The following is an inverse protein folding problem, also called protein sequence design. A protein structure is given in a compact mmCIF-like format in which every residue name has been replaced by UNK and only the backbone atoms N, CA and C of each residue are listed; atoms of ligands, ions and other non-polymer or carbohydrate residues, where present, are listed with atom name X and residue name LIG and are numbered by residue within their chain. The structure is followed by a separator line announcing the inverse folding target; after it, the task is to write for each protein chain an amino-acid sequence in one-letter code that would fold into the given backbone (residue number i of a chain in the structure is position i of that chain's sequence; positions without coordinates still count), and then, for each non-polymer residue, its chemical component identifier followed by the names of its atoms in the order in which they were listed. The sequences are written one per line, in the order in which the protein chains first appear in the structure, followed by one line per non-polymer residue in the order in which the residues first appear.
data_IF_397900743454
#
_entry.id   IF_397900743454
#
_cell.length_a   1.000
_cell.length_b   1.000
_cell.length_c   1.000
_cell.angle_alpha   90.00
_cell.angle_beta   90.00
_cell.angle_gamma   90.00
#
_symmetry.space_group_name_H-M   'P 1'
#
loop_
_entity.id
_entity.type
_entity.pdbx_description
1 polymer ?
#
# COMPACT_ATOMS: atom_id res chain seq x y z
N UNK A 1 9.09 16.71 3.35
CA UNK A 1 9.30 15.28 4.94
C UNK A 1 10.62 15.57 5.10
N UNK A 2 11.09 15.63 6.34
CA UNK A 2 12.89 15.18 6.47
C UNK A 2 12.88 13.59 6.55
N UNK A 3 12.44 13.29 6.06
CA UNK A 3 12.50 11.44 6.09
C UNK A 3 12.69 10.76 5.03
N UNK A 4 14.42 10.86 4.64
CA UNK A 4 14.91 9.68 3.51
C UNK A 4 14.62 8.54 3.88
N UNK A 5 13.96 8.23 2.95
CA UNK A 5 13.81 6.75 2.52
C UNK A 5 14.23 5.96 1.38
N UNK A 6 14.86 6.64 0.97
CA UNK A 6 15.71 6.49 -0.49
C UNK A 6 17.03 5.29 -0.84
N UNK A 7 17.21 4.50 0.21
CA UNK A 7 18.08 3.23 0.80
C UNK A 7 17.17 2.21 1.57
N UNK A 8 15.73 2.59 1.55
CA UNK A 8 14.93 1.05 1.93
C UNK A 8 14.29 0.06 0.98
N UNK A 9 14.56 -1.00 0.60
CA UNK A 9 14.58 -1.87 0.26
C UNK A 9 13.02 -2.52 0.46
N UNK A 10 13.04 -2.25 1.45
CA UNK A 10 11.44 -2.91 2.41
C UNK A 10 10.32 -2.08 2.90
N UNK A 11 9.27 -2.05 2.48
CA UNK A 11 8.42 -1.19 3.10
C UNK A 11 7.14 -1.98 3.59
N UNK A 12 7.43 -3.06 3.37
CA UNK A 12 6.02 -4.14 4.08
C UNK A 12 5.87 -3.69 5.59
N UNK A 13 3.89 -3.44 5.66
CA UNK A 13 3.33 -3.15 6.30
C UNK A 13 4.16 -1.71 7.29
N UNK A 14 4.49 -0.74 6.34
CA UNK A 14 4.91 0.54 7.07
C UNK A 14 3.88 1.27 7.74
N UNK A 15 2.43 1.12 7.10
CA UNK A 15 1.02 1.92 7.84
C UNK A 15 -0.02 0.59 7.71
N UNK A 16 0.41 -0.39 8.27
CA UNK A 16 -0.42 -1.35 8.88
C UNK A 16 -1.55 -0.83 9.71
N UNK A 17 -2.76 -0.57 9.50
CA UNK A 17 -3.62 -0.65 10.29
C UNK A 17 -3.94 0.71 10.91
N UNK A 18 -2.87 1.79 9.98
CA UNK A 18 -2.89 2.93 10.17
C UNK A 18 -4.11 3.39 9.73
N UNK A 19 -5.11 3.13 10.57
CA UNK A 19 -6.50 3.90 9.91
C UNK A 19 -6.78 5.20 9.67
N UNK A 20 -6.38 6.46 10.44
CA UNK A 20 -6.21 7.64 10.62
C UNK A 20 -5.11 8.44 9.27
N UNK A 21 -3.85 7.59 8.54
CA UNK A 21 -2.93 7.89 8.51
C UNK A 21 -3.52 8.19 6.96
N UNK A 22 -2.85 9.43 6.65
CA UNK A 22 -2.87 10.66 4.91
C UNK A 22 -2.25 11.03 5.15
N UNK A 23 -0.87 11.06 5.46
CA UNK A 23 -0.06 12.34 5.81
C UNK A 23 0.41 12.45 4.01
N UNK A 24 1.34 13.33 3.82
CA UNK A 24 1.59 13.44 2.49
C UNK A 24 3.79 13.03 2.28
N UNK A 25 3.36 11.99 1.58
CA UNK A 25 4.31 11.89 1.16
C UNK A 25 4.63 11.13 -0.49
N UNK A 26 4.18 12.30 -0.91
CA UNK A 26 4.50 12.18 -2.53
C UNK A 26 5.92 12.40 -2.97
N UNK A 27 6.63 12.97 -2.11
CA UNK A 27 8.30 13.50 -2.39
C UNK A 27 9.18 11.78 -1.64
N UNK A 28 8.43 10.71 -1.28
CA UNK A 28 9.52 9.78 -0.96
C UNK A 28 10.56 9.27 -1.96
N UNK A 29 11.54 8.63 -2.28
CA UNK A 29 12.45 8.07 -2.72
C UNK A 29 11.93 6.58 -2.41
N UNK A 30 10.94 6.27 -3.35
CA UNK A 30 10.89 4.52 -3.15
C UNK A 30 12.08 3.83 -4.27
N UNK A 31 12.19 4.22 -4.91
CA UNK A 31 12.95 3.43 -5.76
C UNK A 31 14.13 2.52 -5.74
N UNK A 32 14.53 1.92 -3.82
CA UNK A 32 15.52 1.57 -3.84
C UNK A 32 14.10 0.05 -3.12
N UNK A 33 13.34 0.23 -3.38
CA UNK A 33 11.97 -0.72 -2.57
C UNK A 33 11.87 -1.91 -3.16
N UNK A 34 12.15 -2.58 -2.78
CA UNK A 34 11.65 -4.44 -3.37
C UNK A 34 10.48 -4.98 -2.76
N UNK A 35 10.08 -4.41 -2.01
CA UNK A 35 8.95 -4.91 -1.10
C UNK A 35 8.13 -3.82 -0.47
N UNK A 36 6.38 -4.23 -0.83
CA UNK A 36 5.61 -3.31 -0.28
C UNK A 36 4.62 -4.02 0.21
N UNK A 37 4.66 -5.20 0.95
CA UNK A 37 3.39 -5.82 0.88
C UNK A 37 2.66 -5.44 2.31
N UNK A 38 1.26 -5.24 1.98
CA UNK A 38 0.40 -4.94 3.60
C UNK A 38 1.23 -3.76 3.49
N UNK A 39 1.48 -2.40 2.78
CA UNK A 39 1.91 -1.45 3.45
C UNK A 39 0.81 -0.06 3.73
N UNK A 40 0.00 -0.35 2.92
CA UNK A 40 -1.10 0.73 3.49
C UNK A 40 -2.60 -0.23 4.09
N UNK A 41 -2.31 -1.61 4.35
CA UNK A 41 -3.81 -2.62 4.97
C UNK A 41 -3.80 -2.17 5.97
N UNK A 42 -5.49 -1.60 5.94
CA UNK A 42 -6.53 -1.39 6.60
C UNK A 42 -6.10 0.37 6.58
N UNK A 43 -5.75 1.31 6.17
CA UNK A 43 -4.97 2.49 6.31
C UNK A 43 -6.14 3.37 5.68
N UNK A 44 -7.78 3.26 6.27
CA UNK A 44 -8.86 3.89 5.69
C UNK A 44 -9.02 4.88 5.32
N UNK A 45 -8.17 6.15 5.55
CA UNK A 45 -8.25 7.25 5.14
C UNK A 45 -6.84 7.66 4.35
N UNK A 46 -5.92 6.79 3.67
CA UNK A 46 -5.24 7.26 2.90
C UNK A 46 -5.50 7.36 1.64
N UNK A 47 -5.47 8.65 1.17
CA UNK A 47 -5.62 8.62 -0.40
C UNK A 47 -4.64 10.29 -0.87
N UNK A 48 -3.54 9.87 -0.39
CA UNK A 48 -2.09 10.80 -0.89
C UNK A 48 -1.88 10.57 -2.32
N UNK A 49 -1.54 11.41 -3.03
CA UNK A 49 -0.99 10.84 -4.48
C UNK A 49 0.78 10.59 -4.09
N UNK A 50 1.11 9.37 -5.17
CA UNK A 50 2.06 8.29 -5.10
C UNK A 50 1.81 8.01 -6.64
N UNK A 51 1.48 9.27 -7.46
CA UNK A 51 1.33 8.47 -9.34
C UNK A 51 2.93 8.71 -9.55
N UNK A 52 3.64 9.48 -8.55
CA UNK A 52 5.11 9.86 -9.24
C UNK A 52 6.36 8.65 -8.56
N UNK A 53 5.75 7.77 -7.72
CA UNK A 53 6.52 6.63 -7.05
C UNK A 53 7.02 5.84 -8.52
N UNK A 54 8.40 5.96 -8.17
CA UNK A 54 9.18 4.40 -8.73
C UNK A 54 9.22 3.26 -8.19
N UNK A 55 8.50 2.44 -8.69
CA UNK A 55 8.26 0.82 -8.30
C UNK A 55 8.69 0.00 -8.90
N UNK A 56 9.78 0.38 -9.81
CA UNK A 56 10.24 -0.43 -10.96
C UNK A 56 11.24 -1.63 -10.49
N UNK A 57 12.03 -1.18 -9.44
CA UNK A 57 13.30 -2.04 -8.40
C UNK A 57 12.71 -3.10 -8.05
N UNK A 58 11.07 -3.38 -7.70
CA UNK A 58 10.89 -4.66 -7.25
C UNK A 58 11.10 -5.55 -8.43
N UNK A 59 12.00 -6.66 -7.32
CA UNK A 59 12.46 -7.93 -8.08
C UNK A 59 12.42 -8.97 -7.35
N UNK A 60 11.78 -9.89 -8.66
CA UNK A 60 11.57 -10.99 -7.98
C UNK A 60 12.50 -12.34 -7.74
N UNK A 61 12.54 -12.57 -6.29
CA UNK A 61 13.49 -13.56 -5.85
C UNK A 61 12.22 -14.70 -6.23
N UNK A 62 13.09 -15.62 -7.39
CA UNK A 62 12.96 -16.86 -7.97
C UNK A 62 14.02 -17.66 -7.33
N UNK A 63 13.83 -18.26 -6.42
CA UNK A 63 14.55 -19.44 -5.58
C UNK A 63 13.46 -20.75 -5.21
N UNK A 64 12.71 -21.33 -5.90
CA UNK A 64 12.83 -22.76 -5.96
C UNK A 64 12.62 -23.95 -5.00
N UNK A 65 11.71 -23.11 -3.78
CA UNK A 65 11.49 -24.23 -2.61
C UNK A 65 10.42 -23.37 -1.84
N UNK A 66 8.61 -23.94 -2.14
CA UNK A 66 7.79 -23.57 -1.35
C UNK A 66 7.22 -22.82 -0.77
N UNK A 67 6.33 -22.20 -0.33
CA UNK A 67 5.43 -21.36 0.29
C UNK A 67 6.01 -19.63 -0.58
N UNK A 68 4.89 -19.02 -0.51
CA UNK A 68 4.96 -17.34 -1.23
C UNK A 68 5.60 -16.66 -0.48
N UNK A 69 6.79 -16.34 -1.20
CA UNK A 69 7.65 -15.46 -0.91
C UNK A 69 8.69 -15.05 -2.10
N UNK A 70 7.21 -15.34 -3.15
CA UNK A 70 7.68 -13.82 -4.48
C UNK A 70 6.96 -12.98 -4.31
N UNK A 71 7.98 -12.16 -3.28
CA UNK A 71 6.65 -11.03 -3.05
C UNK A 71 6.59 -9.79 -3.83
N UNK A 72 5.64 -8.95 -3.46
CA UNK A 72 5.17 -7.64 -4.43
C UNK A 72 3.92 -7.28 -4.71
N UNK A 73 3.14 -6.34 -4.30
CA UNK A 73 1.99 -5.52 -3.94
C UNK A 73 0.89 -6.68 -3.46
N UNK A 74 1.80 -7.74 -2.71
CA UNK A 74 0.10 -8.23 -2.22
C UNK A 74 -0.80 -7.19 -1.27
N UNK A 75 -1.56 -7.33 -1.18
CA UNK A 75 -2.96 -6.71 -0.17
C UNK A 75 -2.20 -5.09 0.20
N UNK A 76 -1.56 -4.73 -0.38
CA UNK A 76 -1.15 -3.38 -0.27
C UNK A 76 -1.84 -2.14 -0.06
N UNK A 77 -3.32 -2.25 -0.51
CA UNK A 77 -4.22 -1.40 -0.50
C UNK A 77 -5.47 -1.96 0.16
N UNK A 78 -5.07 -3.08 0.93
CA UNK A 78 -6.47 -3.94 1.16
C UNK A 78 -7.30 -2.95 1.84
N UNK A 79 -8.66 -3.10 2.13
CA UNK A 79 -9.03 -2.27 3.40
C UNK A 79 -8.45 -1.04 3.31
N UNK A 80 -7.62 -0.19 2.27
CA UNK A 80 -7.52 1.35 1.82
C UNK A 80 -8.93 1.70 1.09
N UNK A 81 -9.88 2.34 2.22
CA UNK A 81 -11.36 2.56 1.75
C UNK A 81 -11.56 3.57 0.94
N UNK A 82 -10.54 4.58 1.32
CA UNK A 82 -10.35 6.10 0.80
C UNK A 82 -9.53 6.14 -0.54
N UNK A 83 -8.63 4.84 -0.83
CA UNK A 83 -8.02 5.04 -2.02
C UNK A 83 -8.87 5.01 -3.53
N UNK A 84 -7.81 5.97 -4.18
CA UNK A 84 -8.37 6.32 -5.78
C UNK A 84 -7.48 6.98 -5.98
N UNK A 85 -6.56 7.28 -5.81
CA UNK A 85 -5.02 7.70 -6.63
C UNK A 85 -4.57 7.14 -8.05
N UNK A 86 -4.48 7.87 -9.24
CA UNK A 86 -3.93 7.75 -10.21
C UNK A 86 -2.62 6.55 -10.54
N UNK A 87 -2.69 6.05 -10.30
CA UNK A 87 -1.26 4.71 -10.19
C UNK A 87 -1.02 3.99 -11.52
N UNK A 88 -1.70 4.84 -12.73
CA UNK A 88 -1.51 4.13 -14.28
C UNK A 88 -0.13 4.02 -14.78
N UNK A 89 0.33 4.91 -14.36
CA UNK A 89 2.09 5.66 -14.60
C UNK A 89 3.38 4.78 -14.04
N UNK A 90 2.77 3.64 -13.02
CA UNK A 90 3.45 2.73 -12.34
C UNK A 90 4.08 1.94 -13.21
N UNK A 91 5.48 1.11 -13.31
CA UNK A 91 5.50 0.46 -13.87
C UNK A 91 5.78 -0.93 -12.53
N UNK A 92 4.80 -1.92 -13.16
CA UNK A 92 4.87 -3.12 -12.13
C UNK A 92 5.05 -4.34 -12.82
N UNK A 93 5.72 -4.23 -14.30
CA UNK A 93 6.47 -5.70 -15.31
C UNK A 93 7.32 -6.64 -14.23
N UNK A 94 7.62 -5.83 -13.35
CA UNK A 94 8.57 -7.29 -12.67
C UNK A 94 8.08 -7.77 -11.47
N UNK A 95 6.47 -7.25 -10.92
CA UNK A 95 5.68 -8.15 -10.15
C UNK A 95 4.94 -8.89 -10.04
N UNK A 96 5.09 -10.13 -9.28
CA UNK A 96 4.84 -11.45 -8.97
C UNK A 96 3.23 -11.58 -8.78
N UNK A 97 2.98 -11.01 -7.72
CA UNK A 97 2.14 -10.85 -6.44
C UNK A 97 0.74 -10.41 -6.10
N UNK A 98 0.10 -9.63 -6.60
CA UNK A 98 -0.94 -8.80 -7.14
C UNK A 98 -2.72 -9.12 -5.80
N UNK A 99 -1.94 -10.26 -5.10
CA UNK A 99 -3.13 -10.90 -4.32
C UNK A 99 -3.71 -10.07 -3.42
N UNK A 100 -5.21 -9.65 -3.67
CA UNK A 100 -5.88 -8.76 -2.66
C UNK A 100 -5.21 -7.26 -2.91
N UNK A 101 -4.35 -6.94 -3.99
CA UNK A 101 -3.53 -5.24 -3.84
C UNK A 101 -5.08 -4.05 -3.47
N UNK A 102 -6.30 -4.36 -4.29
CA UNK A 102 -7.13 -3.49 -3.96
C UNK A 102 -8.24 -4.53 -3.09
N UNK A 103 -8.28 -5.67 -2.25
CA UNK A 103 -9.80 -6.12 -1.79
C UNK A 103 -10.41 -5.42 -0.82
N UNK A 104 -11.23 -5.08 -0.96
CA UNK A 104 -12.45 -3.78 -0.19
C UNK A 104 -11.67 -2.55 -0.67
N UNK A 105 -10.67 -1.76 -1.44
CA UNK A 105 -10.46 -0.53 -1.69
C UNK A 105 -11.70 -0.43 -2.18
N UNK A 106 -12.60 0.65 -1.00
CA UNK A 106 -14.01 0.85 -1.60
C UNK A 106 -14.21 1.75 -2.73
N UNK A 107 -13.31 2.74 -2.55
CA UNK A 107 -13.11 4.17 -3.36
C UNK A 107 -12.63 3.79 -4.90
N UNK A 108 -11.43 2.77 -4.61
CA UNK A 108 -10.33 2.50 -5.66
C UNK A 108 -11.39 2.32 -7.35
N UNK A 109 -11.21 3.40 -8.45
CA UNK A 109 -11.59 3.47 -9.71
C UNK A 109 -10.91 4.03 -11.35
N UNK A 110 -9.46 3.90 -10.80
CA UNK A 110 -8.75 3.80 -11.54
C UNK A 110 -8.31 2.84 -12.99
N UNK A 111 -7.80 3.61 -14.04
CA UNK A 111 -7.94 2.68 -15.09
C UNK A 111 -6.23 2.45 -14.89
N UNK A 112 -5.92 0.94 -14.75
CA UNK A 112 -4.76 0.38 -14.60
C UNK A 112 -4.61 -0.72 -15.74
N UNK A 113 -5.23 -0.24 -16.83
CA UNK A 113 -4.95 -1.01 -18.45
C UNK A 113 -3.81 -1.16 -18.95
N UNK A 114 -3.01 -0.28 -18.91
CA UNK A 114 -1.07 -0.16 -18.88
C UNK A 114 -0.66 -0.82 -18.44
N UNK A 115 -1.07 -1.62 -17.09
CA UNK A 115 -0.10 -2.04 -16.45
C UNK A 115 0.45 -3.46 -17.24
N UNK A 116 1.69 -3.91 -17.57
CA UNK A 116 2.23 -5.10 -17.88
C UNK A 116 2.51 -5.72 -16.62
N UNK A 117 1.56 -6.92 -16.66
CA UNK A 117 1.19 -8.06 -15.74
C UNK A 117 1.59 -9.28 -15.84
N UNK A 118 3.07 -9.35 -17.08
CA UNK A 118 3.04 -10.26 -18.01
C UNK A 118 3.95 -11.55 -16.75
N UNK A 119 4.87 -10.63 -15.85
CA UNK A 119 5.13 -11.36 -14.84
C UNK A 119 4.56 -11.95 -13.65
N UNK A 120 3.18 -11.65 -13.78
CA UNK A 120 2.44 -11.71 -12.63
C UNK A 120 2.01 -13.79 -12.21
N UNK A 121 2.09 -13.75 -11.10
CA UNK A 121 2.07 -15.31 -10.78
C UNK A 121 0.49 -15.48 -10.01
N UNK A 122 0.30 -14.68 -9.47
CA UNK A 122 -0.86 -14.46 -7.98
C UNK A 122 -1.60 -12.92 -8.43
N UNK A 123 -3.26 -13.37 -8.21
CA UNK A 123 -4.05 -12.20 -9.01
C UNK A 123 -4.96 -12.53 -8.37
N UNK A 124 -5.16 -13.43 -6.48
CA UNK A 124 -6.39 -14.32 -6.35
C UNK A 124 -6.91 -12.39 -5.68
N UNK A 125 -8.06 -12.22 -5.59
CA UNK A 125 -9.14 -11.33 -4.79
C UNK A 125 -8.77 -9.84 -5.03
N UNK A 126 -7.79 -9.76 -6.23
CA UNK A 126 -7.07 -8.27 -6.08
C UNK A 126 -7.94 -6.75 -6.55
N UNK A 127 -9.59 -7.00 -6.74
CA UNK A 127 -10.14 -6.18 -6.70
C UNK A 127 -11.40 -6.81 -5.94
N UNK A 128 -11.67 -7.45 -5.36
CA UNK A 128 -13.14 -8.33 -4.55
C UNK A 128 -13.13 -7.49 -4.03
N UNK A 129 -14.39 -7.10 -4.27
CA UNK A 129 -14.97 -6.30 -2.75
C UNK A 129 -14.55 -4.37 -2.80
N UNK A 130 -14.03 -4.27 -3.93
CA UNK A 130 -13.54 -2.63 -4.13
C UNK A 130 -15.07 -2.06 -5.14
N UNK A 131 -15.67 -1.86 -4.61
CA UNK A 131 -16.66 -1.44 -4.85
C UNK A 131 -17.71 -0.74 -5.40
N UNK A 132 -16.62 0.33 -5.60
CA UNK A 132 -16.40 1.57 -6.88
C UNK A 132 -15.78 0.97 -8.47
N UNK A 133 -15.61 0.15 -8.11
CA UNK A 133 -14.66 -0.57 -9.48
C UNK A 133 -15.37 -0.62 -10.60
N UNK A 134 -15.07 -0.09 -11.89
CA UNK A 134 -15.63 -0.54 -12.88
C UNK A 134 -14.75 -0.03 -13.84
N UNK A 135 -14.00 -0.64 -13.99
CA UNK A 135 -13.15 -0.37 -15.46
C UNK A 135 -13.23 -1.98 -16.11
N UNK A 136 -13.79 -1.70 -17.18
CA UNK A 136 -13.94 -3.12 -18.16
C UNK A 136 -12.91 -3.18 -18.91
N UNK A 137 -11.99 -2.18 -19.73
CA UNK A 137 -10.68 -2.07 -19.98
C UNK A 137 -9.65 -2.56 -19.51
N UNK A 138 -9.29 -2.44 -18.57
CA UNK A 138 -8.61 -3.10 -16.85
C UNK A 138 -8.40 -4.23 -17.11
N UNK A 139 -9.82 -4.91 -16.85
CA UNK A 139 -9.93 -6.27 -16.66
C UNK A 139 -9.63 -7.12 -18.23
N UNK A 140 -10.13 -6.53 -19.36
CA UNK A 140 -9.44 -7.16 -20.13
C UNK A 140 -7.95 -7.06 -21.25
N UNK A 141 -7.52 -6.00 -20.69
CA UNK A 141 -5.96 -6.10 -20.46
C UNK A 141 -5.31 -6.52 -19.88
N UNK A 142 -5.36 -6.55 -18.72
CA UNK A 142 -4.73 -7.72 -17.08
C UNK A 142 -5.04 -8.67 -17.75
N UNK A 143 -5.98 -9.72 -18.49
CA UNK A 143 -6.04 -10.87 -19.29
C UNK A 143 -5.90 -11.11 -20.04
N UNK A 144 -5.39 -10.48 -20.93
CA UNK A 144 -4.64 -10.48 -22.18
C UNK A 144 -2.79 -10.46 -21.58
N UNK A 145 -3.13 -9.75 -20.63
CA UNK A 145 -1.23 -9.58 -20.06
C UNK A 145 -0.64 -10.92 -19.79
N UNK A 146 -1.80 -11.56 -18.73
CA UNK A 146 -1.41 -12.77 -18.20
C UNK A 146 -2.69 -13.37 -18.28
N UNK A 147 -2.18 -15.17 -18.23
CA UNK A 147 -3.22 -16.11 -18.55
C UNK A 147 -3.79 -16.31 -17.10
N UNK A 148 -2.92 -15.88 -15.84
CA UNK A 148 -3.03 -16.20 -14.32
C UNK A 148 -4.11 -15.52 -14.08
N UNK A 149 -4.61 -14.28 -14.43
CA UNK A 149 -5.70 -13.46 -14.09
C UNK A 149 -6.71 -13.53 -13.67
N UNK A 150 -6.78 -14.10 -12.76
CA UNK A 150 -8.41 -14.84 -12.28
C UNK A 150 -8.90 -14.57 -11.26
N UNK A 151 -9.56 -12.89 -10.71
CA UNK A 151 -9.59 -12.86 -9.60
C UNK A 151 -10.97 -12.61 -8.97
N UNK A 152 -11.62 -13.87 -9.47
CA UNK A 152 -12.73 -14.64 -9.47
C UNK A 152 -14.07 -13.45 -9.52
N UNK A 153 -13.68 -12.31 -10.22
CA UNK A 153 -15.23 -11.87 -11.42
C UNK A 153 -14.82 -12.05 -12.79
N UNK A 154 -15.65 -13.51 -13.09
CA UNK A 154 -15.56 -13.97 -14.06
C UNK A 154 -15.86 -12.78 -15.36
N UNK A 155 -15.50 -12.00 -15.79
CA UNK A 155 -16.02 -10.63 -16.59
C UNK A 155 -16.74 -11.03 -18.16
N UNK A 156 -16.60 -12.79 -18.30
CA UNK A 156 -16.70 -13.28 -19.45
C UNK A 156 -17.92 -14.03 -19.19
N UNK A 157 -18.40 -13.94 -18.59
CA UNK A 157 -20.08 -15.27 -18.68
C UNK A 157 -20.88 -14.56 -18.76
N UNK A 158 -21.09 -14.01 -19.98
CA UNK A 158 -22.28 -13.45 -20.49
C UNK A 158 -22.43 -13.10 -21.68
N UNK A 159 -21.46 -13.63 -22.83
CA UNK A 159 -21.24 -13.22 -24.18
C UNK A 159 -20.67 -12.15 -24.49
N UNK A 160 -19.71 -11.65 -25.14
CA UNK A 160 -18.95 -11.61 -25.93
C UNK A 160 -17.73 -12.47 -25.75
N UNK A 161 -17.23 -13.71 -25.55
CA UNK A 161 -15.88 -13.91 -25.50
C UNK A 161 -14.27 -13.14 -25.11
N UNK A 162 -13.92 -13.53 -24.29
CA UNK A 162 -12.15 -13.22 -23.39
C UNK A 162 -11.89 -15.08 -24.00
N UNK A 163 -12.19 -15.18 -25.24
CA UNK A 163 -11.08 -16.52 -25.43
C UNK A 163 -9.29 -15.69 -25.67
N UNK A 164 -8.33 -16.26 -25.31
CA UNK A 164 -7.22 -17.11 -26.13
C UNK A 164 -7.06 -16.23 -27.86
N UNK A 165 -6.88 -15.57 -27.58
CA UNK A 165 -6.83 -15.09 -29.90
C UNK A 165 -7.40 -14.21 -30.13
N UNK A 166 -8.41 -13.46 -29.59
CA UNK A 166 -9.31 -12.12 -29.42
C UNK A 166 -8.45 -10.36 -29.48
N UNK A 167 -8.22 -10.08 -30.69
CA UNK A 167 -7.39 -8.75 -30.35
C UNK A 167 -8.58 -7.77 -29.36
N UNK A 168 -9.57 -7.69 -29.43
CA UNK A 168 -10.48 -6.49 -29.23
C UNK A 168 -11.02 -6.34 -28.17
N UNK A 169 -10.85 -5.84 -27.13
CA UNK A 169 -11.53 -5.78 -25.76
C UNK A 169 -12.87 -5.06 -25.98
N UNK A 170 -13.77 -4.95 -25.57
CA UNK A 170 -15.22 -4.53 -26.21
C UNK A 170 -15.18 -3.02 -25.50
N UNK A 171 -15.80 -1.91 -26.15
CA UNK A 171 -16.13 -0.68 -25.74
C UNK A 171 -16.82 -0.21 -25.24
N UNK A 172 -17.90 -1.37 -24.13
CA UNK A 172 -18.98 -0.87 -23.86
C UNK A 172 -18.97 -1.98 -22.46
N UNK A 173 -19.09 -1.81 -21.46
CA UNK A 173 -19.23 -2.28 -20.29
C UNK A 173 -20.03 -3.75 -20.16
N UNK A 174 -19.51 -4.86 -19.58
CA UNK A 174 -20.35 -5.87 -18.99
C UNK A 174 -21.31 -5.53 -18.11
N UNK A 175 -22.19 -5.97 -17.87
CA UNK A 175 -24.21 -5.27 -17.94
C UNK A 175 -23.65 -5.82 -15.93
N UNK A 176 -24.17 -4.79 -15.29
CA UNK A 176 -24.71 -5.12 -13.91
C UNK A 176 -23.72 -4.92 -12.73
N UNK A 177 -23.88 -4.07 -11.51
CA UNK A 177 -23.07 -3.91 -10.53
C UNK A 177 -22.69 -4.96 -9.91
N UNK A 178 -21.29 -5.09 -8.83
CA UNK A 178 -21.80 -6.21 -7.55
C UNK A 178 -22.60 -5.81 -6.60
N UNK A 179 -23.32 -7.16 -6.19
CA UNK A 179 -24.40 -6.76 -5.27
C UNK A 179 -23.51 -5.80 -4.22
N UNK A 180 -24.37 -4.42 -4.42
CA UNK A 180 -24.56 -3.56 -3.32
C UNK A 180 -24.23 -3.57 -2.16
N UNK A 181 -23.39 -3.34 -1.02
CA UNK A 181 -24.01 -3.00 0.04
C UNK A 181 -23.43 -1.43 0.34
N UNK A 182 -25.05 -0.93 0.36
CA UNK A 182 -24.69 0.73 0.72
C UNK A 182 -23.32 1.15 0.92
N UNK A 183 -22.89 2.50 0.54
CA UNK A 183 -21.92 2.65 0.75
C UNK A 183 -21.69 3.52 1.78
N UNK A 184 -20.74 3.13 2.65
CA UNK A 184 -20.93 3.37 4.55
C UNK A 184 -20.65 5.10 3.71
N UNK A 185 -21.27 6.33 5.09
CA UNK A 185 -20.58 7.66 4.24
C UNK A 185 -19.29 7.71 4.58
N UNK A 186 -18.67 8.92 3.78
CA UNK A 186 -17.08 9.46 3.49
C UNK A 186 -17.15 9.88 4.97
N UNK A 187 -15.69 9.49 5.63
CA UNK A 187 -15.21 10.33 6.62
C UNK A 187 -15.03 11.53 6.67
N UNK A 188 -16.19 12.70 6.90
CA UNK A 188 -15.77 13.79 6.90
C UNK A 188 -14.34 14.28 7.36
N UNK A 189 -13.99 15.49 6.73
CA UNK A 189 -12.98 15.68 7.31
C UNK A 189 -13.01 16.49 8.48
N UNK A 190 -12.46 15.79 9.37
CA UNK A 190 -12.39 16.68 10.53
C UNK A 190 -11.05 17.91 9.83
N UNK A 191 -11.56 19.18 10.31
CA UNK A 191 -11.18 20.10 10.28
C UNK A 191 -9.88 20.44 10.99
N UNK A 192 -8.53 20.81 10.67
CA UNK A 192 -7.62 21.08 11.06
C UNK A 192 -7.46 21.77 12.24
N UNK A 193 -7.40 20.84 13.65
CA UNK A 193 -7.68 21.25 14.91
C UNK A 193 -6.00 22.12 14.98
N UNK A 194 -5.88 23.53 15.21
CA UNK A 194 -4.96 24.34 14.86
C UNK A 194 -4.09 23.78 16.43
N UNK A 195 -2.96 23.19 16.61
CA UNK A 195 -1.94 22.88 17.81
C UNK A 195 -2.56 24.04 18.74
N UNK A 196 -2.89 23.72 19.84
CA UNK A 196 -3.18 24.87 21.12
C UNK A 196 -1.45 24.60 21.40
N UNK A 197 -0.71 26.03 21.84
CA UNK A 197 0.59 26.08 21.81
C UNK A 197 0.83 25.64 23.58
N UNK A 198 1.84 24.77 23.46
CA UNK A 198 2.50 23.57 25.13
C UNK A 198 3.13 25.24 25.66
N UNK A 199 2.04 24.81 27.16
CA UNK A 199 2.07 25.21 28.66
C UNK A 199 3.61 25.09 28.65
N UNK A 200 4.20 27.28 28.76
CA UNK A 200 5.61 27.30 28.81
C UNK A 200 5.88 27.07 30.02
N UNK A 201 7.52 26.03 29.73
CA UNK A 201 7.99 25.93 30.90
C UNK A 201 8.38 26.65 32.12
N UNK A 202 8.19 26.49 33.42
CA UNK A 202 7.71 26.96 34.83
C UNK A 202 9.68 27.00 34.70
N UNK A 203 9.56 28.42 35.87
CA UNK A 203 11.16 28.60 35.96
C UNK A 203 12.23 27.29 36.61
N UNK A 204 13.06 27.17 36.17
CA UNK A 204 14.29 26.19 36.71
C UNK A 204 15.00 26.60 37.67
N UNK A 205 14.67 26.07 38.94
CA UNK A 205 15.41 26.12 40.63
C UNK A 205 17.02 25.41 40.14
N UNK A 206 18.09 26.26 40.19
CA UNK A 206 18.98 25.69 40.52
C UNK A 206 19.19 25.83 42.01
N UNK A 207 19.83 24.08 41.95
CA UNK A 207 20.36 24.04 43.55
C UNK A 207 21.69 24.68 43.54
N UNK A 208 21.76 25.27 44.90
CA UNK A 208 23.18 26.10 45.16
C UNK A 208 24.07 24.94 45.54
N UNK A 209 25.36 25.11 44.93
CA UNK A 209 26.60 24.82 45.81
C UNK A 209 26.80 24.73 47.52
N UNK A 210 27.00 23.60 47.92
CA UNK A 210 28.19 23.66 49.75
C UNK A 210 28.94 22.66 49.50
N UNK A 211 30.11 23.04 49.64
CA UNK A 211 31.44 22.10 49.97
C UNK A 211 32.16 21.48 50.85
N UNK A 212 32.56 20.22 50.82
CA UNK A 212 33.23 20.16 51.22
C UNK A 212 33.50 19.16 52.74
N UNK A 213 33.88 17.58 52.67
CA UNK A 213 34.79 16.90 53.81
C UNK A 213 35.27 15.89 53.47
N UNK A 214 36.76 15.87 52.48
CA UNK A 214 37.86 14.99 52.96
C UNK A 214 37.59 13.58 52.49
N UNK A 215 38.47 12.73 52.26
CA UNK A 215 38.57 11.30 52.11
C UNK A 215 39.60 10.10 52.60
N UNK A 216 38.60 9.49 52.66
CA UNK A 216 39.24 7.67 53.44
C UNK A 216 38.80 6.74 52.32
N UNK A 217 40.09 5.99 52.30
CA UNK A 217 40.82 5.24 51.43
C UNK A 217 39.74 3.56 50.98
N UNK A 218 39.77 2.96 50.31
CA UNK A 218 39.74 1.40 49.66
C UNK A 218 40.43 0.54 51.18
N UNK A 219 39.96 -0.67 50.72
CA UNK A 219 39.90 -1.68 49.89
C UNK A 219 38.55 -2.72 49.82
N UNK A 220 38.30 -3.49 48.71
CA UNK A 220 37.57 -4.67 48.11
C UNK A 220 38.65 -5.84 48.88
N UNK A 221 38.33 -7.11 48.93
CA UNK A 221 38.98 -7.92 48.11
C UNK A 221 37.59 -8.87 47.86
N UNK A 222 37.54 -9.57 46.45
CA UNK A 222 36.71 -10.12 45.89
C UNK A 222 37.15 -11.95 46.00
N UNK A 223 36.26 -12.60 45.09
CA UNK A 223 35.12 -13.68 45.79
C UNK A 223 36.06 -15.02 46.17
N UNK A 224 34.70 -16.03 46.47
CA UNK A 224 34.75 -17.34 47.17
C UNK A 224 33.70 -17.91 46.63
#
# INVERSE_FOLDING_TARGET
SDWDVSSVTTFQQMFWEASAFNQDISDWDVSSGTDFELMFHSAFAFNQDISDWDVSSVTTFQQMFWEASGTIFELMFREANAFNQDISAWDVSSGTNFNGMFYKADAFNQDVSTWDVSSGIYFSAMFNQAVAFNQPQTYCKLQQSNSKFHDGVNVCSGSISCGWGQTDCPATAPPTPFPTHAPTATPTSVASATPTPDPTPGPTTTPTSVASATPTTDPTPGPT
#
